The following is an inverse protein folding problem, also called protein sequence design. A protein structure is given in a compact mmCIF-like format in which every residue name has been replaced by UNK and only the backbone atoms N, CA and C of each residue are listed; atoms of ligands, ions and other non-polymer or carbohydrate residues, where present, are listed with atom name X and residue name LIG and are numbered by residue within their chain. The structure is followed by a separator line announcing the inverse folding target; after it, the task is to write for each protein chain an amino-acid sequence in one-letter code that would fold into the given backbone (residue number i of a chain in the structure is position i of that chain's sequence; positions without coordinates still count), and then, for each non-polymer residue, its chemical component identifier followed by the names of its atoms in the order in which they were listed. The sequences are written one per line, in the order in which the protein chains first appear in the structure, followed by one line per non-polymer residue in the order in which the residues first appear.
data_IF_143877644060
#
_entry.id   IF_143877644060
#
_cell.length_a   1.000
_cell.length_b   1.000
_cell.length_c   1.000
_cell.angle_alpha   90.00
_cell.angle_beta   90.00
_cell.angle_gamma   90.00
#
_symmetry.space_group_name_H-M   'P 1'
#
loop_
_entity.id
_entity.type
_entity.pdbx_description
1 polymer ?
#
# COMPACT_ATOMS: atom_id res chain seq x y z
N UNK A 1 -5.74 -13.50 -24.01
CA UNK A 1 -7.13 -12.24 -24.03
C UNK A 1 -6.89 -11.97 -22.53
N UNK A 2 -6.67 -10.65 -22.25
CA UNK A 2 -7.21 -10.47 -20.85
C UNK A 2 -8.54 -10.17 -20.14
N UNK A 3 -8.47 -9.87 -19.25
CA UNK A 3 -9.75 -9.35 -18.80
C UNK A 3 -9.84 -8.11 -18.48
N UNK A 4 -10.64 -7.20 -19.35
CA UNK A 4 -10.92 -5.80 -18.87
C UNK A 4 -12.13 -5.30 -17.88
N UNK A 5 -11.89 -6.21 -16.81
CA UNK A 5 -12.73 -6.03 -15.73
C UNK A 5 -12.23 -4.60 -15.09
N UNK A 6 -12.89 -3.84 -14.87
CA UNK A 6 -12.33 -2.25 -14.52
C UNK A 6 -12.91 -2.64 -12.63
N UNK A 7 -11.86 -2.25 -11.64
CA UNK A 7 -11.96 -1.94 -10.69
C UNK A 7 -13.20 -1.07 -9.78
N UNK A 8 -14.69 -1.51 -9.84
CA UNK A 8 -15.35 -0.30 -9.08
C UNK A 8 -15.54 0.04 -7.89
N UNK A 9 -14.25 -0.97 -7.01
CA UNK A 9 -14.17 -0.62 -5.34
C UNK A 9 -12.71 -0.94 -4.87
N UNK A 10 -12.39 -0.08 -4.10
CA UNK A 10 -10.58 -0.12 -3.57
C UNK A 10 -11.03 -0.83 -2.27
N UNK A 11 -10.08 -2.12 -2.46
CA UNK A 11 -10.05 -3.22 -1.22
C UNK A 11 -8.90 -2.87 -0.69
N UNK A 12 -8.57 -2.22 0.91
CA UNK A 12 -7.79 -2.56 2.06
C UNK A 12 -8.36 -3.24 3.03
N UNK A 13 -7.70 -4.68 2.78
CA UNK A 13 -7.90 -5.84 3.88
C UNK A 13 -7.06 -5.19 5.10
N UNK A 14 -7.06 -5.78 6.26
CA UNK A 14 -6.75 -5.50 7.57
C UNK A 14 -5.58 -6.34 7.54
N UNK A 15 -4.16 -5.67 8.34
CA UNK A 15 -3.05 -6.17 8.46
C UNK A 15 -2.50 -7.27 9.29
N UNK A 16 -2.01 -8.62 8.93
CA UNK A 16 -1.40 -10.23 9.67
C UNK A 16 -1.66 -9.26 11.16
N UNK A 17 -1.80 -9.86 12.33
CA UNK A 17 -1.12 -9.73 13.58
C UNK A 17 -0.28 -9.29 13.98
N UNK A 18 1.01 -10.24 13.20
CA UNK A 18 2.63 -9.77 12.89
C UNK A 18 2.91 -8.54 12.74
N UNK A 19 2.02 -7.88 11.54
CA UNK A 19 2.51 -6.78 11.26
C UNK A 19 2.28 -5.55 12.38
N UNK A 20 0.91 -5.83 12.91
CA UNK A 20 0.55 -5.12 14.33
C UNK A 20 1.37 -5.02 15.21
N UNK A 21 2.16 -6.51 15.93
CA UNK A 21 2.23 -6.57 16.95
C UNK A 21 4.53 -5.85 16.77
N UNK A 22 4.67 -5.82 15.52
CA UNK A 22 5.95 -5.44 15.15
C UNK A 22 5.99 -4.42 13.88
N UNK A 23 5.16 -2.98 14.48
CA UNK A 23 4.99 -2.05 13.62
C UNK A 23 6.65 -1.10 12.76
N UNK A 24 7.72 -1.74 14.06
CA UNK A 24 8.76 -0.77 13.92
C UNK A 24 9.54 -1.70 12.94
N UNK A 25 9.21 -3.01 12.93
CA UNK A 25 10.26 -2.73 11.32
C UNK A 25 9.57 -3.27 9.83
N UNK A 26 8.32 -2.77 9.81
CA UNK A 26 7.59 -2.09 8.69
C UNK A 26 7.71 -0.52 8.39
N UNK A 27 8.32 0.04 9.69
CA UNK A 27 8.52 1.54 9.33
C UNK A 27 10.28 1.96 9.49
N UNK A 28 11.14 0.56 9.68
CA UNK A 28 12.19 0.84 9.47
C UNK A 28 13.02 0.59 8.26
N UNK A 29 11.87 -0.73 7.45
CA UNK A 29 12.09 -0.70 6.10
C UNK A 29 11.63 0.36 5.25
N UNK A 30 10.40 0.73 5.35
CA UNK A 30 10.20 2.11 4.72
C UNK A 30 10.98 3.12 4.88
N UNK A 31 11.69 3.29 5.81
CA UNK A 31 12.57 4.68 5.88
C UNK A 31 14.08 4.23 5.06
N UNK A 32 14.44 3.07 5.41
CA UNK A 32 15.36 2.67 4.60
C UNK A 32 15.15 2.56 3.03
N UNK A 33 13.92 2.23 2.38
CA UNK A 33 13.57 2.54 0.89
C UNK A 33 13.42 4.02 0.34
N UNK A 34 13.19 4.93 1.45
CA UNK A 34 13.15 6.07 1.30
C UNK A 34 14.21 7.16 1.14
N UNK A 35 15.27 6.29 2.14
CA UNK A 35 16.43 7.13 2.53
C UNK A 35 17.68 6.39 1.20
N UNK A 36 17.05 5.33 0.44
CA UNK A 36 17.59 5.10 -0.72
C UNK A 36 16.70 5.69 -2.24
N UNK A 37 16.23 6.31 -1.58
CA UNK A 37 15.37 6.76 -2.88
C UNK A 37 14.66 6.18 -3.99
N UNK A 38 14.05 4.94 -3.47
CA UNK A 38 13.29 3.89 -3.95
C UNK A 38 11.72 3.87 -3.71
N UNK A 39 11.28 5.04 -2.70
CA UNK A 39 10.03 5.47 -2.10
C UNK A 39 10.09 6.66 -1.92
N UNK A 40 8.93 7.09 -2.57
CA UNK A 40 8.44 8.63 -2.94
C UNK A 40 7.50 9.02 -1.51
N UNK A 41 7.53 9.78 -0.24
CA UNK A 41 6.39 10.39 0.47
C UNK A 41 5.45 9.32 1.07
N UNK A 42 4.79 9.87 1.97
CA UNK A 42 3.79 9.30 2.38
C UNK A 42 2.30 9.22 1.48
N UNK A 43 1.87 8.62 1.11
CA UNK A 43 0.45 9.17 0.17
C UNK A 43 -0.65 8.29 0.87
N UNK A 44 -2.06 9.79 0.96
CA UNK A 44 -3.33 9.19 1.74
C UNK A 44 -3.86 7.90 0.79
N UNK A 45 -4.32 6.99 1.60
CA UNK A 45 -5.44 5.95 0.75
C UNK A 45 -5.97 7.11 -0.51
N UNK A 46 -6.96 7.78 -0.11
CA UNK A 46 -7.63 9.15 -1.20
C UNK A 46 -6.52 10.03 -2.22
N UNK A 47 -5.67 9.91 -1.99
CA UNK A 47 -4.43 10.25 -2.77
C UNK A 47 -3.97 9.77 -3.60
N UNK A 48 -3.80 8.51 -3.37
CA UNK A 48 -3.77 7.16 -4.36
C UNK A 48 -4.70 7.01 -5.14
N UNK A 49 -5.77 6.43 -4.41
CA UNK A 49 -7.00 6.16 -5.27
C UNK A 49 -7.27 7.47 -6.03
N UNK A 50 -7.18 8.87 -6.10
CA UNK A 50 -7.16 9.89 -7.23
C UNK A 50 -6.30 9.63 -8.13
N UNK A 51 -4.83 9.22 -7.77
CA UNK A 51 -3.51 9.12 -8.48
C UNK A 51 -4.27 8.29 -9.61
N UNK A 52 -4.79 6.91 -9.40
CA UNK A 52 -4.59 5.37 -9.82
C UNK A 52 -6.01 4.53 -10.29
N UNK A 53 -6.46 5.33 -9.68
CA UNK A 53 -8.20 4.77 -9.43
C UNK A 53 -8.32 4.19 -8.36
N UNK A 54 -9.26 3.17 -8.61
CA UNK A 54 -9.62 2.01 -7.55
C UNK A 54 -8.52 0.47 -7.80
N UNK A 55 -8.17 0.47 -6.40
CA UNK A 55 -7.23 0.08 -6.33
C UNK A 55 -7.40 -1.91 -5.47
N UNK A 56 -6.18 -2.57 -5.47
CA UNK A 56 -6.78 -3.73 -4.01
C UNK A 56 -5.39 -3.78 -3.99
N UNK A 57 -4.91 -3.89 -2.14
CA UNK A 57 -3.98 -4.11 -1.19
C UNK A 57 -4.05 -6.08 -0.87
N UNK A 58 -3.15 -6.57 -1.02
CA UNK A 58 -2.69 -7.10 0.26
C UNK A 58 -2.48 -7.03 1.71
N UNK A 59 -2.65 -8.08 2.81
CA UNK A 59 -2.71 -7.81 4.61
C UNK A 59 -0.90 -7.81 4.15
N UNK A 60 -0.31 -7.08 4.84
CA UNK A 60 1.23 -7.02 5.59
C UNK A 60 1.34 -8.20 6.11
#
# INVERSE_FOLDING_TARGET
MGVYSTLSDTFLPPNRPSALEHPDVILNYIHSELSAGHYTGPFSPSRLQNLIGHFRTSPL
#
